data_IF_220985328313
#
_entry.id   IF_220985328313
#
_cell.length_a   1.000
_cell.length_b   1.000
_cell.length_c   1.000
_cell.angle_alpha   90.00
_cell.angle_beta   90.00
_cell.angle_gamma   90.00
#
_symmetry.space_group_name_H-M   'P 1'
#
loop_
_entity.id
_entity.type
_entity.pdbx_description
1 polymer ?
#
# COMPACT_ATOMS: atom_id res chain seq x y z
N UNK A 1 -8.09 -6.10 -9.39
CA UNK A 1 -7.23 -4.65 -10.08
C UNK A 1 -8.24 -3.19 -9.24
N UNK A 2 -8.12 -3.16 -7.98
CA UNK A 2 -9.40 -2.48 -7.43
C UNK A 2 -8.71 -1.42 -5.93
N UNK A 3 -7.86 -2.49 -5.30
CA UNK A 3 -7.47 -1.53 -3.66
C UNK A 3 -6.02 -0.52 -4.52
N UNK A 4 -5.20 -0.90 -5.25
CA UNK A 4 -3.87 -0.20 -5.88
C UNK A 4 -4.95 1.37 -6.49
N UNK A 5 -5.81 0.89 -7.35
CA UNK A 5 -6.51 1.99 -7.68
C UNK A 5 -7.08 2.90 -7.47
N UNK A 6 -7.78 2.40 -6.15
CA UNK A 6 -8.64 3.09 -5.47
C UNK A 6 -7.41 4.02 -4.12
N UNK A 7 -6.52 3.32 -4.10
CA UNK A 7 -6.10 3.88 -3.13
C UNK A 7 -4.81 4.98 -3.80
N UNK A 8 -4.45 5.02 -4.74
CA UNK A 8 -4.06 6.02 -5.88
C UNK A 8 -5.12 7.51 -5.79
N UNK A 9 -6.10 6.91 -6.17
CA UNK A 9 -7.23 8.01 -6.23
C UNK A 9 -7.21 8.82 -4.19
N UNK A 10 -7.11 8.13 -3.36
CA UNK A 10 -7.19 8.45 -2.22
C UNK A 10 -6.11 8.87 -1.82
N UNK A 11 -4.94 8.64 -2.15
CA UNK A 11 -3.45 9.27 -1.73
C UNK A 11 -3.31 10.85 -2.35
N UNK A 12 -4.09 10.65 -3.60
CA UNK A 12 -3.95 11.75 -4.58
C UNK A 12 -2.28 12.16 -4.84
N UNK A 13 -1.93 13.64 -4.87
CA UNK A 13 -0.68 14.35 -4.81
C UNK A 13 0.75 13.70 -3.92
N UNK A 14 -0.16 13.22 -2.85
CA UNK A 14 0.69 12.66 -1.76
C UNK A 14 1.48 11.30 -1.98
N UNK A 15 1.37 11.17 -3.08
CA UNK A 15 2.05 9.86 -4.14
C UNK A 15 2.47 10.70 -5.43
N UNK A 16 2.12 11.84 -5.62
CA UNK A 16 2.54 12.52 -6.79
C UNK A 16 3.86 13.36 -6.93
N UNK A 17 4.80 12.88 -6.18
CA UNK A 17 6.42 13.30 -6.26
C UNK A 17 7.17 12.40 -7.31
N UNK A 18 6.74 11.71 -7.51
CA UNK A 18 7.55 10.63 -8.29
C UNK A 18 6.88 10.20 -9.88
N UNK A 19 7.61 10.32 -10.78
CA UNK A 19 6.70 10.19 -12.12
C UNK A 19 6.99 8.33 -12.78
N UNK A 20 6.46 7.60 -11.52
CA UNK A 20 6.84 6.24 -11.52
C UNK A 20 5.24 5.67 -10.67
N UNK A 21 4.34 5.06 -11.95
CA UNK A 21 3.17 4.80 -11.66
C UNK A 21 3.03 3.88 -10.59
N UNK A 22 3.89 3.30 -9.95
CA UNK A 22 4.19 2.35 -9.08
C UNK A 22 4.47 2.99 -7.68
N UNK A 23 4.64 3.95 -7.44
CA UNK A 23 5.08 4.91 -6.59
C UNK A 23 4.05 4.66 -5.14
N UNK A 24 5.09 4.12 -4.16
CA UNK A 24 4.53 3.74 -2.58
C UNK A 24 3.16 2.18 -2.97
N UNK A 25 3.50 1.69 -4.00
CA UNK A 25 2.41 0.73 -4.01
C UNK A 25 2.99 -0.62 -3.41
N UNK A 26 4.65 -0.56 -3.26
CA UNK A 26 5.15 -1.55 -2.00
C UNK A 26 4.82 -0.98 -0.48
N UNK A 27 5.25 0.11 -0.40
CA UNK A 27 4.41 0.87 1.13
C UNK A 27 3.39 0.64 1.63
N UNK A 28 2.44 0.43 0.86
CA UNK A 28 0.64 0.14 0.68
C UNK A 28 0.89 -1.15 0.95
N UNK A 29 0.83 -2.42 0.14
CA UNK A 29 1.22 -3.34 0.83
C UNK A 29 1.51 -4.11 2.02
N UNK A 30 2.48 -3.29 2.42
CA UNK A 30 3.12 -3.90 3.64
C UNK A 30 2.64 -3.18 4.77
N UNK A 31 2.17 -1.72 4.39
CA UNK A 31 0.98 -0.98 5.37
C UNK A 31 0.09 -1.83 5.82
N UNK A 32 -0.58 -2.18 4.88
CA UNK A 32 -2.26 -2.04 5.18
C UNK A 32 -2.36 -3.59 5.76
N UNK A 33 -1.53 -4.77 5.31
CA UNK A 33 -0.98 -6.33 5.94
C UNK A 33 0.13 -5.96 7.54
N UNK A 34 0.18 -4.49 7.78
CA UNK A 34 0.92 -4.37 8.90
C UNK A 34 2.03 -5.30 9.17
N UNK A 35 3.13 -5.75 8.14
CA UNK A 35 4.57 -5.72 8.01
C UNK A 35 5.44 -4.41 8.74
N UNK A 36 6.28 -5.29 9.22
CA UNK A 36 7.15 -3.93 9.88
C UNK A 36 7.91 -3.18 9.46
N UNK A 37 7.43 -2.57 8.29
CA UNK A 37 7.78 -1.35 6.82
C UNK A 37 6.89 -0.98 6.51
N UNK A 38 6.97 0.33 5.66
CA UNK A 38 5.53 0.87 5.06
C UNK A 38 5.80 2.26 5.36
N UNK A 39 4.80 3.43 4.79
CA UNK A 39 5.24 4.70 4.82
C UNK A 39 5.80 5.39 5.92
N UNK A 40 5.95 5.10 7.26
CA UNK A 40 6.59 5.24 8.16
C UNK A 40 8.19 4.57 8.31
N UNK A 41 8.72 4.07 7.48
CA UNK A 41 10.29 3.10 7.70
C UNK A 41 10.91 4.93 7.61
N UNK A 42 10.96 5.94 7.22
CA UNK A 42 11.42 7.21 6.55
C UNK A 42 11.84 7.48 5.09
N UNK A 43 11.24 6.46 4.40
CA UNK A 43 11.44 6.81 2.83
C UNK A 43 10.50 8.16 2.44
N UNK A 44 8.94 8.47 3.03
CA UNK A 44 7.89 9.39 2.88
C UNK A 44 8.20 10.44 3.81
N UNK A 45 8.25 11.55 3.15
CA UNK A 45 8.10 13.11 4.45
C UNK A 45 6.80 13.17 5.00
N UNK A 46 7.04 13.74 6.27
CA UNK A 46 6.04 14.38 7.37
C UNK A 46 5.35 16.09 6.73
N UNK A 47 4.03 15.55 6.55
CA UNK A 47 2.82 14.81 7.18
C UNK A 47 2.42 13.60 6.24
N UNK A 48 2.72 13.67 4.58
CA UNK A 48 2.43 12.25 4.07
C UNK A 48 2.52 11.14 4.71
N UNK A 49 3.62 10.28 4.95
CA UNK A 49 3.74 9.36 5.68
C UNK A 49 2.55 9.08 6.80
N UNK A 50 2.73 9.80 7.40
CA UNK A 50 1.49 9.75 8.19
C UNK A 50 -0.30 9.46 7.84
N UNK A 51 -0.59 10.56 6.37
CA UNK A 51 -1.42 10.27 5.93
C UNK A 51 -2.03 8.91 4.97
N UNK A 52 -0.73 8.66 4.40
CA UNK A 52 -0.98 7.69 3.60
C UNK A 52 -0.93 6.36 4.58
N UNK A 53 0.23 5.96 5.84
CA UNK A 53 -0.72 5.52 6.47
C UNK A 53 -1.94 4.98 7.06
N UNK A 54 -2.52 6.22 7.35
CA UNK A 54 -3.87 6.03 7.88
C UNK A 54 -4.76 5.67 6.50
N UNK A 55 -4.21 6.30 5.61
CA UNK A 55 -5.41 5.73 4.26
C UNK A 55 -5.01 4.27 3.91
N UNK A 56 -4.00 3.67 3.81
CA UNK A 56 -4.01 2.49 3.31
C UNK A 56 -4.60 1.61 4.63
N UNK A 57 -4.53 1.67 5.65
CA UNK A 57 -5.64 1.17 6.89
C UNK A 57 -6.72 0.55 6.49
N UNK A 58 -7.65 1.48 6.17
CA UNK A 58 -8.83 1.88 5.40
C UNK A 58 -9.43 0.28 4.75
N UNK A 59 -7.93 -0.50 3.55
CA UNK A 59 -8.19 -0.95 2.74
C UNK A 59 -8.45 -2.57 3.45
N UNK A 60 -8.27 -2.51 4.68
CA UNK A 60 -7.60 -3.90 5.58
C UNK A 60 -6.59 -4.83 5.46
N UNK A 61 -5.82 -5.70 5.61
CA UNK A 61 -5.10 -6.62 5.59
C UNK A 61 -5.97 -7.73 4.60
N UNK A 62 -4.63 -8.46 3.26
CA UNK A 62 -5.21 -9.62 2.39
C UNK A 62 -3.63 -10.44 3.16
N UNK A 63 -4.55 -11.54 2.99
CA UNK A 63 -3.16 -12.65 3.19
C UNK A 63 -3.67 -13.21 1.92
N UNK A 64 -2.18 -13.69 0.96
CA UNK A 64 -2.00 -14.58 0.08
C UNK A 64 -1.51 -15.93 0.74
N UNK A 65 -2.83 -16.70 0.02
CA UNK A 65 -2.37 -18.52 0.56
C UNK A 65 -1.78 -18.57 -0.89
N UNK A 66 -0.39 -19.99 -0.82
CA UNK A 66 -0.59 -20.32 -2.54
C UNK A 66 -0.81 -21.89 -2.11
N UNK A 67 -1.80 -22.11 -3.24
CA UNK A 67 -2.26 -23.32 -3.19
C UNK A 67 -1.38 -24.22 -4.06
N UNK A 68 -1.24 -25.79 -4.07
CA UNK A 68 -0.73 -26.86 -4.34
C UNK A 68 -0.37 -26.77 -5.97
N UNK A 69 -1.16 -26.21 -6.58
CA UNK A 69 -0.58 -26.05 -8.04
C UNK A 69 -0.03 -24.32 -8.16
N UNK A 70 0.36 -23.81 -7.74
CA UNK A 70 1.14 -22.50 -7.56
C UNK A 70 -0.27 -21.50 -7.42
N UNK A 71 -1.44 -21.94 -7.25
CA UNK A 71 -2.58 -20.50 -7.58
C UNK A 71 -2.17 -20.08 -5.90
N UNK A 72 -2.79 -18.77 -6.37
CA UNK A 72 -3.07 -17.47 -5.01
C UNK A 72 -4.18 -17.50 -4.89
N UNK A 73 -4.87 -17.23 -3.35
CA UNK A 73 -5.83 -16.78 -2.77
C UNK A 73 -5.63 -16.00 -2.20
N UNK A 74 -6.60 -14.57 -2.47
CA UNK A 74 -6.51 -13.41 -1.46
C UNK A 74 -7.81 -13.62 -0.24
N UNK A 75 -7.40 -13.54 0.94
CA UNK A 75 -8.57 -13.45 1.91
C UNK A 75 -9.45 -12.19 2.39
#
# INVERSE_FOLDING_TARGET
VLDCDRFRELAGDLLDESSDPTAGAHDFWLTRNGHGAGFWDGDWPEPAAICLTKASKQFGAVDILVGDNGTLYFN
#
